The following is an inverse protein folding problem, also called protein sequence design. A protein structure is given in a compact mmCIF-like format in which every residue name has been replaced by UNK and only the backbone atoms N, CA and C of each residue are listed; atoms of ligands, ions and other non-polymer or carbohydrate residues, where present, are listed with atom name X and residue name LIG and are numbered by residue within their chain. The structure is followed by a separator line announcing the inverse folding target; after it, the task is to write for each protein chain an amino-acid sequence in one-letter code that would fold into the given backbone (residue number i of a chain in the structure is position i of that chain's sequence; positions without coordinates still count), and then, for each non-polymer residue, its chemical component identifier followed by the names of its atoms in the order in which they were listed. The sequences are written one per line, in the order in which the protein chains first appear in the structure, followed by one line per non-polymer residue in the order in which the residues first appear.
data_IF_655292812448
#
_entry.id   IF_655292812448
#
_cell.length_a   1.000
_cell.length_b   1.000
_cell.length_c   1.000
_cell.angle_alpha   90.00
_cell.angle_beta   90.00
_cell.angle_gamma   90.00
#
_symmetry.space_group_name_H-M   'P 1'
#
loop_
_entity.id
_entity.type
_entity.pdbx_description
1 polymer ?
#
# COMPACT_ATOMS: atom_id res chain seq x y z
N UNK A 1 -21.34 4.64 12.74
CA UNK A 1 -20.93 6.34 13.39
C UNK A 1 -20.16 7.04 11.93
N UNK A 2 -19.48 6.59 10.93
CA UNK A 2 -18.40 6.93 9.70
C UNK A 2 -19.64 7.64 8.90
N UNK A 3 -20.32 6.79 8.08
CA UNK A 3 -21.17 7.28 6.91
C UNK A 3 -21.94 8.28 7.19
N UNK A 4 -22.22 8.67 8.62
CA UNK A 4 -23.15 9.89 9.16
C UNK A 4 -22.53 11.20 9.03
N UNK A 5 -21.55 10.94 9.78
CA UNK A 5 -20.10 11.96 9.62
C UNK A 5 -19.93 12.41 8.49
N UNK A 6 -19.81 11.22 7.07
CA UNK A 6 -19.44 12.11 6.20
C UNK A 6 -20.30 12.32 4.87
N UNK A 7 -21.79 11.90 5.44
CA UNK A 7 -23.05 12.42 4.64
C UNK A 7 -23.31 13.71 5.06
N UNK A 8 -22.75 14.29 6.68
CA UNK A 8 -23.04 15.14 7.27
C UNK A 8 -22.39 16.07 6.63
N UNK A 9 -21.00 16.06 6.25
CA UNK A 9 -19.80 16.55 6.19
C UNK A 9 -19.99 17.46 4.75
N UNK A 10 -20.17 16.46 3.79
CA UNK A 10 -20.78 16.19 2.37
C UNK A 10 -21.74 17.77 1.84
N UNK A 11 -22.53 17.52 3.01
CA UNK A 11 -24.13 18.17 2.78
C UNK A 11 -23.58 19.61 3.34
N UNK A 12 -22.78 19.39 4.20
CA UNK A 12 -22.66 21.18 4.57
C UNK A 12 -21.42 21.95 4.41
N UNK A 13 -20.12 21.42 3.78
CA UNK A 13 -19.16 21.98 3.68
C UNK A 13 -18.75 20.84 2.09
N UNK A 14 -19.39 20.53 1.20
CA UNK A 14 -18.73 19.69 0.32
C UNK A 14 -17.56 18.04 0.97
N UNK A 15 -17.67 17.35 -0.30
CA UNK A 15 -16.49 16.58 0.39
C UNK A 15 -15.91 16.02 -1.00
N UNK A 16 -15.23 15.83 -1.18
CA UNK A 16 -14.11 15.39 -2.68
C UNK A 16 -13.45 14.20 -2.47
N UNK A 17 -13.27 13.75 -1.39
CA UNK A 17 -12.14 12.31 -1.23
C UNK A 17 -12.62 12.37 0.62
N UNK A 18 -12.93 10.78 0.66
CA UNK A 18 -12.53 10.28 2.31
C UNK A 18 -10.99 9.70 2.15
N UNK A 19 -10.59 9.80 3.10
CA UNK A 19 -9.24 8.89 3.69
C UNK A 19 -9.51 8.11 4.92
N UNK A 20 -9.13 7.20 4.84
CA UNK A 20 -9.31 6.11 6.19
C UNK A 20 -7.90 5.71 6.64
N UNK A 21 -7.57 6.00 8.03
CA UNK A 21 -6.43 5.31 8.61
C UNK A 21 -6.35 4.52 9.87
N UNK A 22 -6.95 3.50 9.56
CA UNK A 22 -6.66 2.55 8.51
C UNK A 22 -8.15 1.17 8.93
N UNK A 23 -8.34 0.42 8.00
CA UNK A 23 -9.88 -0.53 8.48
C UNK A 23 -9.46 -1.08 9.54
N UNK A 24 -8.03 -1.35 9.84
CA UNK A 24 -8.38 -2.88 11.13
C UNK A 24 -9.10 -1.74 12.60
N UNK A 25 -8.84 -0.50 12.10
CA UNK A 25 -9.26 0.21 13.99
C UNK A 25 -11.22 0.29 13.34
N UNK A 26 -11.67 0.50 12.75
CA UNK A 26 -12.65 -0.40 12.50
C UNK A 26 -13.26 -0.98 13.30
N UNK A 27 -14.98 -1.35 14.29
CA UNK A 27 -15.64 -2.00 14.27
C UNK A 27 -17.19 -2.45 13.00
N UNK A 28 -17.08 -3.84 12.89
CA UNK A 28 -18.14 -3.73 11.81
C UNK A 28 -19.22 -5.17 12.97
N UNK A 29 -20.10 -5.31 12.61
CA UNK A 29 -21.41 -6.12 13.13
C UNK A 29 -20.85 -7.72 12.48
N UNK A 30 -20.17 -8.77 13.37
CA UNK A 30 -19.77 -10.10 12.59
C UNK A 30 -19.20 -10.93 13.68
N UNK A 31 -19.38 -12.21 13.91
CA UNK A 31 -18.89 -13.25 14.54
C UNK A 31 -17.46 -13.44 14.89
N UNK A 32 -16.56 -12.52 13.62
CA UNK A 32 -15.50 -13.08 13.41
C UNK A 32 -14.46 -11.78 12.37
N UNK A 33 -13.34 -11.53 12.42
CA UNK A 33 -12.47 -10.53 12.14
C UNK A 33 -13.17 -10.17 10.28
N UNK A 34 -13.06 -11.82 9.79
CA UNK A 34 -12.77 -11.49 8.16
C UNK A 34 -14.34 -10.58 7.76
N UNK A 35 -15.42 -11.50 9.31
CA UNK A 35 -16.81 -10.73 8.27
C UNK A 35 -16.99 -9.31 8.73
N UNK A 36 -16.62 -9.19 9.41
CA UNK A 36 -16.32 -7.71 10.07
C UNK A 36 -15.62 -6.62 9.17
N UNK A 37 -14.50 -6.91 8.26
CA UNK A 37 -13.79 -6.55 7.34
C UNK A 37 -14.65 -6.54 6.19
N UNK A 38 -15.23 -7.60 5.66
CA UNK A 38 -15.99 -7.57 4.88
C UNK A 38 -17.27 -6.73 4.48
N UNK A 39 -18.05 -6.79 5.63
CA UNK A 39 -19.28 -5.77 5.86
C UNK A 39 -18.73 -4.31 6.17
N UNK A 40 -17.83 -3.79 6.71
CA UNK A 40 -16.74 -2.62 6.22
C UNK A 40 -16.59 -2.43 4.78
N UNK A 41 -15.61 -2.98 4.15
CA UNK A 41 -15.45 -2.75 2.78
C UNK A 41 -16.57 -2.61 1.67
N UNK A 42 -17.82 -3.45 2.29
CA UNK A 42 -18.81 -3.12 1.54
C UNK A 42 -19.68 -2.12 1.22
N UNK A 43 -19.94 -2.06 2.83
CA UNK A 43 -19.84 -0.25 3.13
C UNK A 43 -19.63 1.07 2.87
N UNK A 44 -18.20 1.05 2.50
CA UNK A 44 -17.57 1.92 2.33
C UNK A 44 -18.01 1.66 0.69
N UNK A 45 -17.66 0.83 -0.11
CA UNK A 45 -18.03 0.55 -1.43
C UNK A 45 -19.28 1.53 -1.90
N UNK A 46 -20.31 0.96 -1.20
CA UNK A 46 -21.73 1.79 -1.21
C UNK A 46 -21.70 2.96 -0.73
N UNK A 47 -21.00 4.21 -0.04
CA UNK A 47 -20.73 5.46 0.75
C UNK A 47 -20.30 6.07 -0.69
N UNK A 48 -19.24 5.61 -1.16
CA UNK A 48 -18.03 5.71 -2.20
C UNK A 48 -19.38 6.68 -3.45
N UNK A 49 -20.46 5.14 -3.51
CA UNK A 49 -21.07 5.09 -4.57
C UNK A 49 -22.28 6.52 -4.34
N UNK A 50 -22.57 6.25 -3.03
CA UNK A 50 -23.72 6.99 -2.97
C UNK A 50 -23.00 8.89 -2.49
N UNK A 51 -22.09 8.75 -1.87
CA UNK A 51 -21.82 10.05 -2.16
C UNK A 51 -20.94 10.78 -3.24
N UNK A 52 -20.99 9.91 -4.41
CA UNK A 52 -20.54 9.60 -5.46
C UNK A 52 -18.77 11.18 -5.08
N UNK A 53 -18.00 10.12 -4.02
CA UNK A 53 -16.83 10.26 -3.76
C UNK A 53 -15.63 8.84 -3.98
N UNK A 54 -14.29 9.30 -4.25
CA UNK A 54 -13.40 8.30 -3.94
C UNK A 54 -13.01 8.05 -2.27
N UNK A 55 -12.88 6.72 -1.93
CA UNK A 55 -12.62 6.59 -0.74
C UNK A 55 -10.74 6.17 -0.73
N UNK A 56 -10.07 6.77 -0.03
CA UNK A 56 -9.20 5.25 0.46
C UNK A 56 -8.77 5.32 1.62
N UNK A 57 -8.86 3.87 1.60
CA UNK A 57 -8.54 3.27 3.03
C UNK A 57 -7.00 2.67 2.71
N UNK A 58 -6.32 2.92 4.30
CA UNK A 58 -5.18 2.37 4.10
C UNK A 58 -5.46 0.57 4.99
N UNK A 59 -5.17 -0.18 4.90
CA UNK A 59 -4.80 -1.36 5.38
C UNK A 59 -3.55 -1.83 5.64
N UNK A 60 -2.85 -2.48 6.68
CA UNK A 60 -2.13 -3.30 7.54
C UNK A 60 -1.88 -4.78 6.97
N UNK A 61 -0.71 -4.83 6.12
CA UNK A 61 -0.24 -5.57 5.90
C UNK A 61 0.13 -7.12 6.88
N UNK A 62 0.22 -8.78 6.83
CA UNK A 62 0.52 -9.64 7.54
C UNK A 62 2.27 -9.34 7.66
N UNK A 63 2.67 -9.25 8.92
CA UNK A 63 4.05 -9.68 9.01
C UNK A 63 4.42 -10.86 7.87
N UNK A 64 3.68 -11.96 7.66
CA UNK A 64 3.93 -12.62 7.14
C UNK A 64 5.20 -12.61 5.54
N UNK A 65 4.99 -11.34 5.06
CA UNK A 65 5.81 -10.63 3.96
C UNK A 65 7.29 -10.50 4.07
N UNK A 66 7.36 -9.89 5.87
CA UNK A 66 9.04 -10.03 5.83
C UNK A 66 9.80 -11.28 5.78
N UNK A 67 9.18 -12.39 6.09
CA UNK A 67 9.27 -14.02 6.40
C UNK A 67 9.69 -14.27 4.94
N UNK A 68 9.35 -13.79 3.89
CA UNK A 68 9.56 -14.45 2.22
C UNK A 68 11.11 -13.92 1.59
N UNK A 69 11.94 -14.04 1.07
CA UNK A 69 12.76 -13.59 0.51
C UNK A 69 12.78 -12.66 -0.18
N UNK A 70 11.78 -12.50 -1.49
CA UNK A 70 11.17 -11.28 -1.69
C UNK A 70 10.07 -10.70 -0.74
N UNK A 71 10.30 -9.93 -0.33
CA UNK A 71 9.73 -8.93 0.88
C UNK A 71 8.30 -8.04 0.43
N UNK A 72 8.27 -8.04 -1.14
CA UNK A 72 7.52 -6.85 -1.89
C UNK A 72 6.10 -7.79 -1.77
N UNK A 73 4.95 -6.88 -1.16
CA UNK A 73 3.72 -7.16 -0.83
C UNK A 73 2.89 -7.62 -1.93
N UNK A 74 2.00 -8.52 -1.35
CA UNK A 74 1.07 -8.99 -2.85
C UNK A 74 -0.01 -9.24 -2.24
N UNK A 75 -1.53 -9.34 -2.93
CA UNK A 75 -2.56 -9.61 -2.33
C UNK A 75 -2.80 -10.56 -1.28
N UNK A 76 -2.11 -11.81 -1.33
CA UNK A 76 -2.31 -12.71 0.20
C UNK A 76 -1.94 -11.76 1.19
N UNK A 77 -1.28 -10.73 1.36
CA UNK A 77 -0.62 -10.56 2.42
C UNK A 77 -1.55 -9.12 3.21
N UNK A 78 -2.64 -9.21 2.21
CA UNK A 78 -3.69 -7.87 2.92
C UNK A 78 -4.47 -8.98 4.22
N UNK A 79 -4.06 -8.63 5.37
CA UNK A 79 -4.71 -9.33 6.31
C UNK A 79 -6.41 -9.17 5.84
N UNK A 80 -6.94 -10.85 6.00
CA UNK A 80 -8.23 -10.53 6.39
C UNK A 80 -9.31 -10.44 4.59
N UNK A 81 -7.71 -11.18 3.73
CA UNK A 81 -7.59 -10.25 1.91
C UNK A 81 -9.03 -10.64 1.43
N UNK A 82 -9.90 -11.60 1.41
CA UNK A 82 -10.53 -11.80 0.60
C UNK A 82 -11.66 -10.94 -0.15
N UNK A 83 -12.23 -10.10 1.18
CA UNK A 83 -13.09 -8.88 1.10
C UNK A 83 -12.61 -8.01 0.43
N UNK A 84 -11.60 -7.35 1.21
CA UNK A 84 -10.65 -5.88 0.35
C UNK A 84 -10.13 -6.32 -1.07
N UNK A 85 -9.84 -7.32 -1.39
CA UNK A 85 -9.26 -7.61 -2.89
C UNK A 85 -10.90 -7.61 -3.70
N UNK A 86 -11.77 -8.17 -3.37
CA UNK A 86 -12.95 -8.50 -4.01
C UNK A 86 -13.88 -7.08 -4.11
N UNK A 87 -13.58 -5.95 -3.02
CA UNK A 87 -14.19 -4.90 -3.04
C UNK A 87 -13.93 -3.19 -3.71
N UNK A 88 -12.32 -3.46 -3.17
CA UNK A 88 -11.28 -2.64 -3.81
C UNK A 88 -11.43 -2.74 -5.67
N UNK A 89 -11.40 -1.13 -5.91
CA UNK A 89 -11.21 -0.88 -7.41
C UNK A 89 -9.95 -1.23 -7.86
N UNK A 90 -9.02 -0.28 -6.54
CA UNK A 90 -7.77 -0.33 -7.18
C UNK A 90 -7.03 -0.77 -5.60
N UNK A 91 -6.37 -1.28 -5.68
CA UNK A 91 -4.92 -1.72 -4.08
C UNK A 91 -3.34 -1.62 -4.85
N UNK A 92 -2.74 -0.70 -4.06
CA UNK A 92 -1.63 -0.51 -3.92
C UNK A 92 -1.12 -0.47 -3.09
N UNK A 93 0.27 -1.24 -3.28
CA UNK A 93 1.34 -1.54 -2.02
C UNK A 93 2.26 -0.59 -2.22
N UNK A 94 2.73 -0.14 -1.15
CA UNK A 94 4.41 0.71 -0.91
C UNK A 94 5.34 -0.47 -0.62
N UNK A 95 6.19 -0.32 -1.03
CA UNK A 95 7.66 -1.06 -0.72
C UNK A 95 8.85 -0.43 -0.94
N UNK A 96 9.78 -0.25 0.17
CA UNK A 96 11.12 0.03 0.06
C UNK A 96 12.32 -0.96 0.12
N UNK A 97 12.96 -1.20 -0.62
CA UNK A 97 14.03 -1.91 -0.78
C UNK A 97 14.89 -1.60 0.37
N UNK A 98 15.22 -0.45 1.05
CA UNK A 98 16.13 0.03 1.61
C UNK A 98 15.65 -0.47 2.88
N UNK A 99 14.64 -0.52 3.45
CA UNK A 99 14.22 -0.95 5.14
C UNK A 99 14.68 -2.62 4.87
N UNK A 100 14.80 -2.76 4.47
CA UNK A 100 15.03 -4.27 4.37
C UNK A 100 16.16 -4.97 3.90
N UNK A 101 16.96 -3.70 3.41
CA UNK A 101 18.45 -4.52 2.47
C UNK A 101 19.24 -3.04 2.53
N UNK A 102 20.05 -2.79 3.86
CA UNK A 102 20.74 -1.54 3.77
C UNK A 102 22.18 -1.44 2.47
N UNK A 103 22.02 -2.28 1.95
CA UNK A 103 22.99 -2.43 0.60
C UNK A 103 22.09 -2.40 -0.32
N UNK A 104 20.89 -1.87 -0.29
CA UNK A 104 20.19 -1.93 -1.41
C UNK A 104 20.53 -0.89 -2.52
N UNK A 105 20.58 -1.03 -3.84
CA UNK A 105 21.01 -0.12 -5.35
C UNK A 105 19.63 0.84 -4.97
N UNK A 106 18.67 0.40 -4.78
CA UNK A 106 17.57 1.51 -5.14
C UNK A 106 17.62 2.45 -3.40
N UNK A 107 18.65 2.95 -3.05
CA UNK A 107 18.19 3.51 -1.82
C UNK A 107 16.98 5.31 -2.22
N UNK A 108 16.86 5.93 -0.99
CA UNK A 108 15.79 6.73 -1.58
C UNK A 108 15.05 6.67 -2.21
N UNK A 109 14.70 5.37 -2.78
CA UNK A 109 12.93 5.17 -3.74
C UNK A 109 12.40 4.38 -2.79
N UNK A 110 11.13 4.46 -3.47
CA UNK A 110 10.20 3.26 -3.29
C UNK A 110 9.27 3.04 -4.80
N UNK A 111 8.93 1.86 -4.39
CA UNK A 111 8.04 1.25 -5.63
C UNK A 111 6.33 1.29 -5.23
N UNK A 112 5.92 2.05 -5.66
CA UNK A 112 4.01 1.96 -5.83
C UNK A 112 3.82 0.76 -7.04
N UNK A 113 3.38 -0.23 -5.86
CA UNK A 113 3.09 -1.51 -7.00
C UNK A 113 1.24 -1.60 -6.33
N UNK A 114 0.77 -1.57 -8.18
CA UNK A 114 -0.23 -1.55 -8.77
C UNK A 114 -0.89 -2.79 -8.87
N UNK A 115 -1.43 -3.91 -7.80
CA UNK A 115 -1.68 -4.93 -7.61
C UNK A 115 -2.94 -5.49 -8.09
N UNK A 116 -3.97 -4.45 -8.06
CA UNK A 116 -4.99 -4.71 -8.66
C UNK A 116 -5.39 -3.06 -9.74
N UNK A 117 -6.56 -3.01 -10.42
CA UNK A 117 -6.61 -1.93 -11.23
C UNK A 117 -8.14 -2.31 -11.92
N UNK A 118 -8.86 -2.23 -11.60
CA UNK A 118 -10.02 -2.40 -12.02
C UNK A 118 -10.20 -2.32 -13.53
N UNK A 119 -9.80 -0.45 -13.67
CA UNK A 119 -10.13 0.10 -15.03
C UNK A 119 -9.28 0.27 -16.02
N UNK A 120 -8.08 -0.26 -15.15
CA UNK A 120 -6.93 -0.10 -15.93
C UNK A 120 -5.77 -1.82 -15.78
N UNK A 121 -4.02 -1.35 -16.29
CA UNK A 121 -3.46 -2.36 -16.21
C UNK A 121 -2.60 -2.18 -14.67
N UNK A 122 -1.97 -3.23 -14.25
CA UNK A 122 -1.18 -3.41 -13.34
C UNK A 122 0.00 -3.28 -13.68
N UNK A 123 0.99 -2.48 -12.13
CA UNK A 123 2.09 -2.37 -12.66
C UNK A 123 2.95 -2.02 -11.80
N UNK A 124 4.09 -0.92 -11.59
CA UNK A 124 4.67 -0.73 -10.44
C UNK A 124 5.56 0.68 -11.28
N UNK A 125 5.29 1.68 -10.46
CA UNK A 125 5.56 3.07 -10.71
C UNK A 125 6.87 3.52 -9.38
N UNK A 126 8.00 3.53 -9.55
CA UNK A 126 9.21 3.98 -8.60
C UNK A 126 9.09 5.75 -8.79
N UNK A 127 9.47 6.04 -7.71
CA UNK A 127 9.46 7.47 -6.51
C UNK A 127 10.53 7.46 -5.89
N UNK A 128 11.17 8.64 -6.24
CA UNK A 128 11.67 9.58 -5.13
C UNK A 128 11.34 9.38 -4.12
N UNK A 129 12.11 9.03 -2.65
CA UNK A 129 11.63 8.92 -1.51
C UNK A 129 12.13 9.54 -0.44
N UNK A 130 11.72 10.89 0.32
CA UNK A 130 13.16 11.61 0.89
C UNK A 130 12.22 11.58 2.85
N UNK A 131 12.66 10.58 3.41
CA UNK A 131 12.80 10.02 4.57
C UNK A 131 12.73 11.01 5.76
N UNK A 132 13.64 11.90 5.64
CA UNK A 132 13.56 12.74 6.85
C UNK A 132 12.29 13.27 6.57
N UNK A 133 11.64 13.58 5.37
CA UNK A 133 10.15 14.36 5.27
C UNK A 133 9.24 13.71 5.39
N UNK A 134 9.16 12.23 5.41
CA UNK A 134 8.26 11.07 4.74
C UNK A 134 7.41 11.72 3.49
N UNK A 135 8.51 12.01 2.53
CA UNK A 135 7.64 12.44 1.03
C UNK A 135 8.04 11.58 -0.12
N UNK A 136 7.43 11.32 -0.95
CA UNK A 136 7.34 11.07 -2.19
C UNK A 136 7.47 12.11 -3.22
N UNK A 137 8.16 11.96 -4.36
CA UNK A 137 8.07 12.83 -5.02
C UNK A 137 8.48 11.95 -6.04
N UNK A 138 8.84 12.90 -7.74
CA UNK A 138 8.66 12.04 -8.90
C UNK A 138 10.29 11.69 -9.33
N UNK A 139 10.33 10.37 -9.35
CA UNK A 139 11.66 9.96 -10.07
C UNK A 139 12.56 11.04 -11.08
N UNK A 140 13.73 11.30 -10.89
CA UNK A 140 14.66 11.96 -11.53
C UNK A 140 14.57 11.01 -12.85
N UNK A 141 14.24 11.71 -13.68
CA UNK A 141 14.56 11.36 -15.33
C UNK A 141 16.05 10.25 -15.70
N UNK A 142 16.71 10.78 -14.94
CA UNK A 142 18.56 10.00 -15.01
C UNK A 142 18.87 9.32 -14.06
N UNK A 143 17.80 9.22 -13.22
CA UNK A 143 17.93 8.37 -12.00
C UNK A 143 18.27 6.71 -12.06
N UNK A 144 19.51 6.24 -11.75
CA UNK A 144 20.47 5.06 -12.07
C UNK A 144 20.29 4.22 -10.69
N UNK A 145 20.08 2.78 -10.53
CA UNK A 145 20.13 2.38 -9.54
C UNK A 145 21.70 2.22 -8.86
N UNK A 146 22.09 2.10 -7.60
CA UNK A 146 23.60 2.44 -7.51
C UNK A 146 24.03 1.19 -6.90
N UNK A 147 24.65 0.07 -8.03
CA UNK A 147 25.06 -1.12 -8.09
C UNK A 147 26.70 -0.78 -7.87
N UNK A 148 26.71 -1.04 -6.22
CA UNK A 148 28.35 -1.38 -5.55
C UNK A 148 28.84 -2.66 -6.06
N UNK A 149 29.89 -2.53 -7.04
CA UNK A 149 30.32 -4.03 -7.58
C UNK A 149 31.29 -4.59 -6.60
N UNK A 150 30.26 -5.59 -6.17
CA UNK A 150 31.36 -6.51 -4.90
C UNK A 150 32.89 -6.46 -4.99
N UNK A 151 33.39 -5.45 -4.07
CA UNK A 151 34.87 -6.40 -4.21
C UNK A 151 34.98 -7.63 -4.01
N UNK A 152 35.42 -8.08 -5.32
CA UNK A 152 36.15 -9.58 -5.28
C UNK A 152 37.48 -9.81 -4.28
N UNK A 153 36.93 -9.98 -3.44
CA UNK A 153 37.91 -10.71 -2.35
C UNK A 153 39.62 -10.94 -2.93
N UNK A 154 40.36 -10.82 -3.24
CA UNK A 154 41.51 -11.27 -3.62
C UNK A 154 41.29 -12.79 -3.41
N UNK A 155 41.37 -13.71 -4.04
CA UNK A 155 41.84 -15.15 -3.51
C UNK A 155 43.59 -15.37 -2.88
N UNK A 156 42.98 -15.76 -1.66
CA UNK A 156 44.76 -16.23 -0.87
C UNK A 156 45.17 -17.14 -1.79
N UNK A 157 46.13 -17.18 -2.80
CA UNK A 157 46.84 -17.98 -2.84
C UNK A 157 47.38 -19.41 -1.92
N UNK A 158 46.85 -20.43 -2.10
CA UNK A 158 47.61 -21.32 -1.43
C UNK A 158 48.77 -21.56 -2.28
N UNK A 159 49.86 -21.84 -1.56
CA UNK A 159 50.99 -21.73 -1.71
C UNK A 159 51.66 -22.73 -0.37
#
# INVERSE_FOLDING_TARGET
MLPLQARSVKRKHGLGLLVLDYLQLMSGDGDNRNQQIEQITRGLKALAKELDIPIIALSQLSRKCEERTNKRPMNSDLRESGAIEQDADVILFVYRDEEYNPASADKGTAEIIISKNRQGQNGMVRMSYQGCFTRFNDLDPGWQPEYREEQKKPRRGMD
#
